data_IF_851443830484
#
_entry.id   IF_851443830484
#
_cell.length_a   1.000
_cell.length_b   1.000
_cell.length_c   1.000
_cell.angle_alpha   90.00
_cell.angle_beta   90.00
_cell.angle_gamma   90.00
#
_symmetry.space_group_name_H-M   'P 1'
#
loop_
_entity.id
_entity.type
_entity.pdbx_description
1 polymer ?
#
# COMPACT_ATOMS: atom_id res chain seq x y z
N UNK A 1 -33.33 1.26 -4.59
CA UNK A 1 -33.56 0.80 -3.30
C UNK A 1 -32.78 1.64 -2.60
N UNK A 2 -33.06 2.40 -1.62
CA UNK A 2 -32.31 2.62 -0.91
C UNK A 2 -31.97 1.78 0.61
N UNK A 3 -30.66 1.45 0.83
CA UNK A 3 -30.30 -0.17 1.54
C UNK A 3 -30.91 0.13 3.02
N UNK A 4 -30.98 1.26 3.26
CA UNK A 4 -31.22 2.24 4.80
C UNK A 4 -32.88 2.79 4.55
N UNK A 5 -33.61 2.59 5.50
CA UNK A 5 -34.25 3.59 5.46
C UNK A 5 -34.31 4.91 6.33
N UNK A 6 -34.67 5.83 5.99
CA UNK A 6 -34.90 7.31 6.48
C UNK A 6 -34.34 6.96 8.11
N UNK A 7 -35.52 6.05 8.74
CA UNK A 7 -35.24 6.27 10.19
C UNK A 7 -33.42 5.26 10.63
N UNK A 8 -33.54 4.36 9.75
CA UNK A 8 -32.17 3.84 9.86
C UNK A 8 -31.09 4.96 9.58
N UNK A 9 -31.24 5.81 8.59
CA UNK A 9 -30.32 6.75 8.49
C UNK A 9 -30.28 8.12 9.28
N UNK A 10 -31.46 7.80 10.01
CA UNK A 10 -31.42 8.97 11.41
C UNK A 10 -30.66 8.48 12.29
N UNK A 11 -30.66 7.03 12.62
CA UNK A 11 -29.80 6.08 13.85
C UNK A 11 -28.64 6.23 13.47
N UNK A 12 -28.00 5.81 12.79
CA UNK A 12 -26.79 5.73 11.78
C UNK A 12 -26.36 7.42 12.40
N UNK A 13 -26.52 8.61 12.19
CA UNK A 13 -26.32 9.62 11.90
C UNK A 13 -26.14 9.64 13.25
N UNK A 14 -26.89 9.60 14.44
CA UNK A 14 -27.30 9.76 15.61
C UNK A 14 -25.74 8.86 16.55
N UNK A 15 -25.58 8.44 15.52
CA UNK A 15 -24.32 7.35 16.23
C UNK A 15 -22.86 7.65 15.42
N UNK A 16 -23.03 8.33 15.24
CA UNK A 16 -21.58 8.90 13.78
C UNK A 16 -21.19 8.24 12.64
N UNK A 17 -22.22 7.48 12.26
CA UNK A 17 -22.26 6.43 10.89
C UNK A 17 -22.92 7.53 9.35
N UNK A 18 -22.31 7.40 8.71
CA UNK A 18 -23.17 8.19 7.50
C UNK A 18 -22.89 7.75 6.44
N UNK A 19 -23.65 7.82 4.93
CA UNK A 19 -23.26 6.76 3.76
C UNK A 19 -22.89 7.80 2.90
N UNK A 20 -21.92 7.76 1.95
CA UNK A 20 -21.61 8.62 0.74
C UNK A 20 -21.52 7.50 -0.23
N UNK A 21 -21.35 7.83 -1.35
CA UNK A 21 -21.26 6.89 -2.42
C UNK A 21 -20.80 5.75 -2.52
N UNK A 22 -21.70 4.98 -1.82
CA UNK A 22 -21.79 3.71 -1.35
C UNK A 22 -20.42 3.30 -0.65
N UNK A 23 -20.35 4.16 0.86
CA UNK A 23 -19.25 3.88 1.48
C UNK A 23 -19.73 4.21 2.64
N UNK A 24 -19.29 3.51 3.76
CA UNK A 24 -19.68 3.97 5.47
C UNK A 24 -18.55 4.84 5.67
N UNK A 25 -18.93 6.00 6.00
CA UNK A 25 -17.97 7.03 6.99
C UNK A 25 -18.19 6.72 8.43
N UNK A 26 -17.24 6.48 8.98
CA UNK A 26 -17.47 6.50 10.47
C UNK A 26 -17.10 7.97 11.69
N UNK A 27 -17.49 7.82 12.76
CA UNK A 27 -16.84 9.19 13.51
C UNK A 27 -17.52 10.02 12.65
N UNK A 28 -18.50 10.50 11.82
CA UNK A 28 -18.93 11.01 11.14
C UNK A 28 -19.27 12.54 11.95
N UNK A 29 -18.34 14.11 11.47
CA UNK A 29 -18.52 15.18 12.08
C UNK A 29 -19.92 15.75 11.75
N UNK A 30 -20.38 16.98 12.50
CA UNK A 30 -21.62 17.62 11.93
C UNK A 30 -21.05 18.45 10.21
N UNK A 31 -22.16 18.26 9.98
CA UNK A 31 -22.24 19.02 8.48
C UNK A 31 -21.34 20.31 8.56
N UNK A 32 -20.88 20.95 7.30
CA UNK A 32 -20.36 22.10 7.51
C UNK A 32 -21.30 23.26 7.27
N UNK A 33 -20.92 24.24 8.46
CA UNK A 33 -22.02 25.61 8.60
C UNK A 33 -21.53 26.31 7.60
N UNK A 34 -22.58 27.01 7.42
CA UNK A 34 -22.11 28.18 5.83
C UNK A 34 -21.12 29.40 5.95
N UNK A 35 -20.74 29.71 6.96
CA UNK A 35 -19.87 30.67 7.88
C UNK A 35 -18.54 29.96 7.36
N UNK A 36 -18.06 28.73 7.53
CA UNK A 36 -16.80 28.07 7.47
C UNK A 36 -16.96 27.36 6.02
N UNK A 37 -18.11 27.10 5.38
CA UNK A 37 -17.91 26.95 3.94
C UNK A 37 -17.66 28.12 3.18
N UNK A 38 -17.93 29.56 3.44
CA UNK A 38 -17.68 30.95 3.15
C UNK A 38 -16.31 31.14 2.97
N UNK A 39 -15.50 30.49 4.32
CA UNK A 39 -13.83 30.96 4.87
C UNK A 39 -13.45 29.84 3.99
N UNK A 40 -13.63 28.45 3.96
CA UNK A 40 -13.23 27.85 2.70
C UNK A 40 -12.79 27.92 1.00
N UNK A 41 -14.28 28.54 0.65
CA UNK A 41 -14.43 29.26 -0.44
C UNK A 41 -13.69 30.64 -0.85
N UNK A 42 -13.63 31.43 0.26
CA UNK A 42 -12.55 32.62 -0.15
C UNK A 42 -11.31 31.95 -0.33
N UNK A 43 -10.51 31.28 0.14
CA UNK A 43 -9.48 30.57 -0.24
C UNK A 43 -8.88 29.53 -1.62
N UNK A 44 -10.33 29.25 -2.05
CA UNK A 44 -10.36 28.74 -3.53
C UNK A 44 -9.96 29.48 -4.56
N UNK A 45 -9.49 29.11 -5.54
CA UNK A 45 -8.98 29.46 -6.93
C UNK A 45 -10.28 29.92 -7.49
N UNK A 46 -11.12 28.71 -7.56
CA UNK A 46 -12.61 28.60 -8.39
C UNK A 46 -13.04 28.40 -7.25
N UNK A 47 -14.77 27.56 -7.78
CA UNK A 47 -15.67 27.34 -7.19
C UNK A 47 -15.80 25.93 -6.57
N UNK A 48 -16.32 25.87 -5.18
CA UNK A 48 -16.50 24.62 -4.95
C UNK A 48 -17.27 23.53 -5.83
N UNK A 49 -16.85 22.16 -5.86
CA UNK A 49 -17.22 21.59 -6.64
C UNK A 49 -18.74 20.40 -6.11
N UNK A 50 -19.20 20.53 -6.95
CA UNK A 50 -21.26 19.78 -6.24
C UNK A 50 -20.81 18.87 -5.29
N UNK A 51 -20.10 17.45 -5.68
CA UNK A 51 -20.39 16.66 -4.96
C UNK A 51 -19.63 16.97 -3.29
N UNK A 52 -18.64 17.46 -3.15
CA UNK A 52 -17.87 18.44 -2.43
C UNK A 52 -18.94 18.59 -1.38
N UNK A 53 -19.94 19.22 -1.86
CA UNK A 53 -20.83 20.52 -1.03
C UNK A 53 -22.08 19.47 -0.33
N UNK A 54 -22.16 17.94 -1.58
CA UNK A 54 -22.70 17.34 -1.15
C UNK A 54 -21.98 16.21 -0.11
N UNK A 55 -21.05 15.81 0.23
CA UNK A 55 -20.48 15.12 1.68
C UNK A 55 -20.36 16.22 2.52
N UNK A 56 -19.76 17.75 2.26
CA UNK A 56 -20.46 17.94 3.59
C UNK A 56 -21.53 18.64 3.86
N UNK A 57 -22.58 18.83 3.36
CA UNK A 57 -24.15 18.47 3.75
C UNK A 57 -24.77 17.70 4.35
N UNK A 58 -23.39 16.10 4.11
CA UNK A 58 -23.95 15.26 5.47
C UNK A 58 -22.86 14.99 6.73
N UNK A 59 -21.86 15.62 6.02
CA UNK A 59 -20.42 15.54 7.34
C UNK A 59 -19.11 16.10 6.61
N UNK A 60 -18.86 17.08 7.66
CA UNK A 60 -17.58 17.94 7.61
C UNK A 60 -16.35 17.15 8.83
N UNK A 61 -16.25 15.89 7.83
CA UNK A 61 -15.02 15.46 8.99
C UNK A 61 -15.81 13.55 8.68
N UNK A 62 -14.59 13.24 9.76
CA UNK A 62 -14.99 11.61 9.89
C UNK A 62 -13.48 10.70 9.39
N UNK A 63 -13.93 9.37 9.31
CA UNK A 63 -12.95 8.13 9.29
C UNK A 63 -13.69 7.41 8.44
N UNK A 64 -12.47 6.70 7.66
CA UNK A 64 -13.09 5.43 6.32
C UNK A 64 -11.67 4.22 6.69
N UNK A 65 -12.39 3.44 6.76
CA UNK A 65 -11.72 1.98 7.06
C UNK A 65 -11.97 1.42 5.47
N UNK A 66 -10.61 1.95 4.60
CA UNK A 66 -11.20 1.51 3.69
C UNK A 66 -9.61 1.21 2.91
N UNK A 67 -8.93 0.63 1.91
CA UNK A 67 -7.82 0.46 1.16
C UNK A 67 -8.10 1.54 -0.53
N UNK A 68 -7.50 2.08 -0.14
CA UNK A 68 -6.83 2.96 -1.96
C UNK A 68 -5.51 2.15 -2.50
N UNK A 69 -5.23 2.19 -3.95
CA UNK A 69 -3.99 1.56 -4.40
C UNK A 69 -4.26 2.15 -5.92
N UNK A 70 -2.64 2.76 -5.86
CA UNK A 70 -2.96 3.58 -7.29
C UNK A 70 -1.49 3.91 -8.10
N UNK A 71 -1.52 3.85 -9.30
CA UNK A 71 -0.31 3.56 -10.00
C UNK A 71 0.62 5.02 -9.96
N UNK A 72 1.73 5.36 -9.20
CA UNK A 72 2.50 6.63 -8.63
C UNK A 72 4.08 5.87 -9.36
N UNK A 73 4.68 6.90 -10.34
CA UNK A 73 5.75 6.83 -10.76
C UNK A 73 6.38 5.57 -11.54
N UNK A 74 5.27 4.55 -11.99
CA UNK A 74 5.08 3.02 -12.28
C UNK A 74 5.52 2.38 -11.49
N UNK A 75 5.38 2.40 -9.71
CA UNK A 75 4.89 1.91 -8.51
C UNK A 75 3.30 1.42 -8.07
N UNK A 76 3.12 0.72 -7.70
CA UNK A 76 1.66 0.38 -7.04
C UNK A 76 1.50 0.83 -5.63
N UNK A 77 1.21 1.91 -4.91
CA UNK A 77 0.96 2.23 -4.10
C UNK A 77 0.03 2.21 -3.40
N UNK A 78 -0.02 2.01 -2.05
CA UNK A 78 -1.17 1.75 -0.89
C UNK A 78 -0.92 3.37 -0.68
N UNK A 79 -2.40 3.87 -0.77
CA UNK A 79 -2.62 5.38 -0.27
C UNK A 79 -3.42 5.36 1.19
N UNK A 80 -3.12 6.18 1.89
CA UNK A 80 -3.87 5.99 2.94
C UNK A 80 -4.82 7.26 3.31
N UNK A 81 -5.98 6.73 2.38
CA UNK A 81 -7.43 8.22 3.11
C UNK A 81 -8.16 7.47 4.03
N UNK A 82 -7.51 7.92 5.12
CA UNK A 82 -8.33 7.19 6.59
C UNK A 82 -8.98 8.14 7.33
N UNK A 83 -8.83 9.56 7.33
CA UNK A 83 -9.88 10.88 7.48
C UNK A 83 -10.08 11.58 6.53
N UNK A 84 -11.20 12.17 6.33
CA UNK A 84 -11.67 13.37 5.49
C UNK A 84 -11.31 14.87 7.04
N UNK A 85 -10.49 15.58 6.30
CA UNK A 85 -9.83 16.43 7.01
C UNK A 85 -11.38 17.76 7.41
N UNK A 86 -11.20 18.05 8.34
CA UNK A 86 -12.74 19.16 8.67
C UNK A 86 -11.84 20.07 10.13
N UNK A 87 -12.95 21.17 10.25
CA UNK A 87 -12.05 22.44 11.22
C UNK A 87 -12.61 21.57 12.71
N UNK A 88 -11.22 22.00 13.12
CA UNK A 88 -11.14 22.05 14.55
C UNK A 88 -10.54 20.58 14.94
N UNK A 89 -10.44 19.73 14.41
CA UNK A 89 -9.96 18.34 14.64
C UNK A 89 -8.35 18.07 15.11
N UNK A 90 -8.36 16.83 16.01
CA UNK A 90 -7.25 16.97 16.54
C UNK A 90 -6.06 16.12 15.70
N UNK A 91 -6.11 15.77 14.72
CA UNK A 91 -5.54 15.49 13.91
C UNK A 91 -4.21 16.44 13.92
N UNK A 92 -3.10 15.69 12.53
CA UNK A 92 -2.07 16.48 12.63
C UNK A 92 -1.90 18.00 12.17
N UNK A 93 -3.28 17.92 11.13
CA UNK A 93 -3.75 19.64 10.95
C UNK A 93 -5.21 19.16 10.67
N UNK A 94 -6.19 20.41 11.43
CA UNK A 94 -7.44 21.18 10.82
C UNK A 94 -7.49 21.10 9.59
N UNK A 95 -8.28 21.46 8.56
CA UNK A 95 -8.60 21.85 7.36
C UNK A 95 -8.25 22.86 7.34
N UNK A 96 -8.02 24.44 7.96
CA UNK A 96 -7.59 25.38 8.31
C UNK A 96 -6.07 25.22 7.63
N UNK A 97 -5.78 24.32 8.69
CA UNK A 97 -4.20 23.78 8.84
C UNK A 97 -3.12 23.65 7.63
N UNK A 98 -4.73 22.41 6.92
CA UNK A 98 -3.76 21.70 6.12
C UNK A 98 -3.59 22.97 4.55
N UNK A 99 -4.89 23.88 4.88
CA UNK A 99 -5.21 25.01 3.42
C UNK A 99 -3.85 25.98 3.96
N UNK A 100 -3.81 26.35 4.56
CA UNK A 100 -2.39 27.37 5.32
C UNK A 100 -1.08 26.18 4.53
N UNK A 101 -1.00 25.82 5.22
CA UNK A 101 0.10 24.53 4.90
C UNK A 101 0.60 24.70 3.31
N UNK A 102 -0.42 24.07 2.53
CA UNK A 102 -0.33 24.47 0.82
C UNK A 102 0.23 25.77 0.63
N UNK A 103 -0.84 26.82 1.17
CA UNK A 103 -0.24 28.40 0.97
C UNK A 103 0.99 28.72 0.95
N UNK A 104 2.00 28.28 2.00
CA UNK A 104 3.41 28.30 2.60
C UNK A 104 3.85 27.93 1.47
N UNK A 105 3.87 26.90 1.06
CA UNK A 105 4.45 26.00 -0.27
C UNK A 105 4.26 27.22 -1.92
N UNK A 106 2.92 26.81 -2.06
CA UNK A 106 2.70 27.41 -2.73
C UNK A 106 1.83 28.69 -3.10
N UNK A 107 2.29 30.01 -2.84
CA UNK A 107 1.21 31.24 -1.99
C UNK A 107 0.72 32.13 -2.87
N UNK A 108 -0.76 32.10 -2.35
CA UNK A 108 -2.17 32.14 -3.29
C UNK A 108 -3.12 31.31 -2.75
N UNK A 109 -4.48 31.78 -3.77
CA UNK A 109 -6.08 30.75 -4.41
C UNK A 109 -5.14 29.58 -4.12
N UNK A 110 -5.89 28.53 -3.56
CA UNK A 110 -5.96 26.98 -3.65
C UNK A 110 -6.61 26.86 -4.80
N UNK A 111 -5.62 25.84 -5.83
CA UNK A 111 -5.72 25.24 -6.79
C UNK A 111 -6.94 23.61 -6.78
N UNK A 112 -5.89 23.28 -5.48
CA UNK A 112 -6.20 21.54 -5.03
C UNK A 112 -6.44 22.30 -3.62
N UNK A 113 -7.48 21.73 -3.33
CA UNK A 113 -8.24 21.65 -1.82
C UNK A 113 -7.67 20.63 -1.38
N UNK A 114 -7.22 20.62 0.12
CA UNK A 114 -7.11 19.30 1.03
C UNK A 114 -8.31 18.98 1.46
N UNK A 115 -8.69 17.06 1.35
CA UNK A 115 -9.76 17.08 1.82
C UNK A 115 -10.09 15.71 2.53
N UNK A 116 -8.75 15.68 2.92
CA UNK A 116 -8.63 14.44 3.50
C UNK A 116 -6.81 13.47 3.74
N UNK A 117 -6.46 11.99 3.85
CA UNK A 117 -5.38 11.43 3.99
C UNK A 117 -4.84 11.14 5.36
N UNK A 118 -3.29 10.85 4.73
CA UNK A 118 -2.95 10.57 6.65
C UNK A 118 -1.98 11.12 7.13
N UNK A 119 -1.67 11.75 8.16
CA UNK A 119 -0.48 12.43 8.47
C UNK A 119 -0.32 13.21 7.25
N UNK A 120 1.14 13.51 7.20
CA UNK A 120 2.05 14.34 6.72
C UNK A 120 2.48 13.68 4.94
N UNK A 121 1.95 12.28 4.81
CA UNK A 121 2.62 10.96 4.11
C UNK A 121 1.46 10.94 2.59
N UNK A 122 0.56 11.24 3.34
CA UNK A 122 -0.69 10.96 2.32
C UNK A 122 -1.75 11.35 2.09
N UNK A 123 -1.45 12.60 1.01
CA UNK A 123 -2.96 13.87 0.99
C UNK A 123 -3.62 13.97 -0.37
N UNK A 124 -5.01 13.53 0.19
CA UNK A 124 -6.49 13.67 -1.05
C UNK A 124 -6.62 15.01 -1.41
N UNK A 125 -6.74 15.69 -2.43
CA UNK A 125 -7.42 16.54 -2.98
C UNK A 125 -8.63 16.71 -3.65
N UNK A 126 -9.55 17.74 -3.64
CA UNK A 126 -10.22 18.14 -4.72
C UNK A 126 -9.64 19.10 -5.45
N UNK A 127 -9.68 19.03 -6.88
CA UNK A 127 -9.27 20.25 -7.76
C UNK A 127 -10.36 21.66 -7.72
N UNK A 128 -9.90 22.75 -7.51
CA UNK A 128 -10.65 23.63 -7.31
C UNK A 128 -10.21 24.60 -8.24
N UNK A 129 -9.60 24.57 -9.57
CA UNK A 129 -9.16 25.22 -10.61
C UNK A 129 -10.60 25.42 -11.07
N UNK A 130 -10.38 27.35 -11.40
CA UNK A 130 -11.60 28.00 -12.28
C UNK A 130 -11.56 27.85 -13.66
N UNK A 131 -12.27 27.46 -14.34
CA UNK A 131 -13.30 27.15 -15.52
C UNK A 131 -12.49 26.21 -15.98
N UNK A 132 -12.41 25.28 -15.76
CA UNK A 132 -11.47 24.08 -15.71
C UNK A 132 -12.25 22.96 -16.39
N UNK A 133 -11.95 22.21 -17.24
CA UNK A 133 -13.51 20.53 -17.22
C UNK A 133 -12.91 19.70 -15.97
N UNK A 134 -11.48 19.90 -15.80
CA UNK A 134 -10.67 18.92 -14.50
C UNK A 134 -11.18 19.47 -12.77
N UNK A 135 -12.34 20.32 -12.99
CA UNK A 135 -12.43 20.65 -11.86
C UNK A 135 -13.92 19.89 -11.05
N UNK A 136 -13.30 19.30 -10.08
CA UNK A 136 -14.11 17.97 -9.33
C UNK A 136 -13.08 16.71 -9.14
N UNK A 137 -11.99 17.21 -10.00
CA UNK A 137 -11.26 16.05 -10.01
C UNK A 137 -10.39 15.71 -9.02
N UNK A 138 -10.55 14.75 -8.83
CA UNK A 138 -9.77 14.19 -7.45
C UNK A 138 -8.56 13.53 -7.03
N UNK A 139 -7.05 14.14 -7.06
CA UNK A 139 -6.10 13.52 -7.39
C UNK A 139 -5.48 13.01 -5.74
N UNK A 140 -4.95 12.13 -5.53
CA UNK A 140 -3.86 11.82 -4.24
C UNK A 140 -2.50 12.47 -4.26
N UNK A 141 -2.04 12.84 -3.81
CA UNK A 141 -0.36 13.33 -3.11
C UNK A 141 0.52 11.84 -2.10
N UNK A 142 1.51 11.33 -2.64
CA UNK A 142 1.96 10.65 -1.75
C UNK A 142 3.41 10.86 -1.59
N UNK A 143 3.81 11.26 0.19
CA UNK A 143 5.30 11.74 0.09
C UNK A 143 6.36 10.34 -0.35
N UNK A 144 7.46 10.89 -0.84
CA UNK A 144 8.54 9.57 -0.97
C UNK A 144 9.39 9.43 0.53
N UNK A 145 9.25 8.33 0.24
CA UNK A 145 10.38 7.12 1.37
C UNK A 145 12.33 7.82 0.74
N UNK A 146 13.01 7.41 2.02
CA UNK A 146 14.34 7.36 1.60
C UNK A 146 14.72 6.22 0.67
N UNK A 147 15.83 6.40 -0.42
CA UNK A 147 16.47 5.94 -1.50
C UNK A 147 16.74 4.27 -0.53
N UNK A 148 16.85 4.19 0.33
CA UNK A 148 17.42 2.83 0.96
C UNK A 148 16.18 2.05 0.95
N UNK A 149 14.82 1.90 0.83
CA UNK A 149 13.77 1.41 1.11
C UNK A 149 13.65 1.11 0.01
N UNK A 150 13.62 0.21 0.07
CA UNK A 150 13.23 -1.24 -1.30
C UNK A 150 12.24 -1.54 -1.71
N UNK A 151 11.94 -1.22 -3.27
CA UNK A 151 10.39 -1.25 -3.76
C UNK A 151 9.52 -0.12 -3.25
N UNK A 152 10.03 1.21 -2.52
CA UNK A 152 9.10 1.74 -2.02
C UNK A 152 9.22 3.25 -3.17
N UNK A 153 8.04 3.95 -2.91
CA UNK A 153 8.18 5.25 -3.63
C UNK A 153 9.55 6.41 -3.16
N UNK A 154 10.19 6.91 -4.06
CA UNK A 154 11.44 7.25 -3.74
C UNK A 154 11.59 9.22 -3.48
N UNK A 155 10.27 9.52 -4.59
CA UNK A 155 10.07 10.94 -4.49
C UNK A 155 8.60 10.97 -4.63
N UNK A 156 8.09 12.10 -3.78
CA UNK A 156 6.68 12.61 -3.92
C UNK A 156 6.10 12.40 -5.45
N UNK A 157 5.29 11.92 -5.15
CA UNK A 157 3.95 11.37 -6.67
C UNK A 157 2.71 11.90 -6.44
N UNK A 158 2.11 12.42 -7.19
CA UNK A 158 0.62 12.82 -7.58
C UNK A 158 0.05 11.63 -8.67
N UNK A 159 -1.24 11.12 -8.53
CA UNK A 159 -1.84 10.47 -9.19
C UNK A 159 -3.41 10.94 -9.36
N UNK A 160 -3.90 11.07 -10.03
CA UNK A 160 -5.85 11.03 -10.45
C UNK A 160 -6.35 9.50 -9.53
N UNK A 161 -6.84 9.83 -9.00
CA UNK A 161 -7.93 9.25 -7.88
C UNK A 161 -9.05 8.72 -8.80
N UNK A 162 -9.63 9.89 -9.38
CA UNK A 162 -10.99 9.98 -9.99
C UNK A 162 -11.50 11.48 -10.81
N UNK A 163 -12.36 11.22 -11.48
CA UNK A 163 -12.64 12.72 -12.15
C UNK A 163 -13.69 13.72 -11.30
N UNK A 164 -13.95 12.73 -10.08
CA UNK A 164 -14.86 13.22 -8.96
C UNK A 164 -15.13 12.52 -8.13
N UNK A 165 -15.36 13.15 -6.85
CA UNK A 165 -15.75 12.65 -5.20
C UNK A 165 -16.47 11.34 -5.62
N UNK A 166 -17.88 11.20 -5.34
CA UNK A 166 -18.33 10.19 -6.23
C UNK A 166 -17.61 9.12 -6.50
N UNK A 167 -16.92 9.37 -7.74
CA UNK A 167 -16.03 8.25 -8.27
C UNK A 167 -14.92 7.65 -7.88
N UNK A 168 -14.33 8.78 -6.41
CA UNK A 168 -13.32 8.77 -6.33
C UNK A 168 -13.46 7.36 -4.87
N UNK A 169 -14.63 7.96 -4.31
CA UNK A 169 -14.75 6.69 -3.02
C UNK A 169 -15.20 5.46 -3.71
N UNK A 170 -15.56 5.80 -4.57
CA UNK A 170 -15.92 4.42 -5.64
C UNK A 170 -14.55 3.46 -5.70
N UNK A 171 -13.75 4.21 -5.69
CA UNK A 171 -12.64 2.97 -5.63
C UNK A 171 -11.76 2.82 -4.49
N UNK A 172 -12.63 3.00 -3.62
CA UNK A 172 -12.15 3.08 -1.94
C UNK A 172 -12.69 0.82 -1.69
N UNK A 173 -12.46 0.17 -0.87
CA UNK A 173 -12.07 -1.21 -1.13
C UNK A 173 -11.89 -1.60 -0.03
N UNK A 174 -12.65 -2.88 0.24
CA UNK A 174 -12.33 -3.58 1.84
C UNK A 174 -11.47 -4.70 1.89
N UNK A 175 -10.02 -4.68 2.78
CA UNK A 175 -9.10 -5.20 2.68
C UNK A 175 -9.73 -6.67 3.54
N UNK A 176 -8.97 -7.47 3.71
CA UNK A 176 -8.84 -8.70 4.51
C UNK A 176 -8.51 -8.77 5.91
N UNK A 177 -7.66 -7.19 6.13
CA UNK A 177 -7.12 -6.99 7.83
C UNK A 177 -8.10 -6.24 8.16
N UNK A 178 -9.37 -5.28 7.78
CA UNK A 178 -10.23 -4.34 7.92
C UNK A 178 -10.45 -4.27 9.57
N UNK A 179 -10.31 -3.69 10.25
CA UNK A 179 -11.38 -3.76 11.44
C UNK A 179 -11.23 -2.94 12.38
N UNK A 180 -11.24 -1.12 12.18
CA UNK A 180 -11.46 0.14 12.99
C UNK A 180 -12.94 0.53 12.72
N UNK A 181 -13.46 0.39 11.74
CA UNK A 181 -15.16 0.62 11.79
C UNK A 181 -15.57 -0.74 12.51
N UNK A 182 -15.65 -1.58 12.63
CA UNK A 182 -15.47 -2.76 13.75
C UNK A 182 -15.85 -2.33 14.78
N UNK A 183 -14.24 -2.36 15.25
CA UNK A 183 -13.97 -1.52 16.31
C UNK A 183 -14.65 -0.55 17.19
N UNK A 184 -15.57 0.57 16.58
CA UNK A 184 -16.37 1.64 16.50
C UNK A 184 -17.54 1.36 16.75
N UNK A 185 -17.82 0.50 16.07
CA UNK A 185 -19.48 0.00 15.61
C UNK A 185 -19.59 -1.18 17.33
N UNK A 186 -18.70 -1.53 17.58
CA UNK A 186 -18.97 -2.31 19.08
C UNK A 186 -18.99 -1.33 20.18
N UNK A 187 -17.73 -0.15 19.76
CA UNK A 187 -18.27 0.70 21.44
C UNK A 187 -19.62 1.66 21.00
N UNK A 188 -20.28 1.73 19.47
CA UNK A 188 -21.37 2.49 19.45
C UNK A 188 -22.42 2.08 20.25
N UNK A 189 -23.60 2.93 20.37
CA UNK A 189 -24.92 2.57 20.52
C UNK A 189 -25.98 2.10 19.70
N UNK A 190 -25.75 1.57 18.98
CA UNK A 190 -26.40 0.86 17.37
C UNK A 190 -27.28 -0.54 17.98
N UNK A 191 -27.77 -0.68 17.57
CA UNK A 191 -28.57 -1.84 17.88
C UNK A 191 -27.92 -2.92 17.15
N UNK A 192 -28.08 -4.61 17.34
CA UNK A 192 -27.23 -5.80 17.10
C UNK A 192 -27.52 -5.97 15.54
N UNK A 193 -28.54 -5.51 15.14
CA UNK A 193 -29.43 -6.13 13.97
C UNK A 193 -28.59 -4.68 12.46
N UNK A 194 -28.74 -3.68 13.41
CA UNK A 194 -28.67 -2.41 12.43
C UNK A 194 -26.86 -2.17 12.12
N UNK A 195 -26.18 -2.50 13.12
CA UNK A 195 -24.59 -3.07 13.15
C UNK A 195 -24.21 -4.44 12.12
N UNK A 196 -25.23 -5.29 12.12
CA UNK A 196 -25.18 -6.54 11.10
C UNK A 196 -25.08 -6.12 9.83
N UNK A 197 -26.07 -4.96 9.96
CA UNK A 197 -26.73 -4.57 8.40
C UNK A 197 -25.58 -3.95 7.97
N UNK A 198 -25.06 -2.72 8.48
CA UNK A 198 -24.16 -1.67 8.33
C UNK A 198 -22.58 -2.81 8.00
N UNK A 199 -22.54 -3.89 8.65
CA UNK A 199 -20.96 -4.62 8.10
C UNK A 199 -21.22 -5.41 6.91
N UNK A 200 -22.79 -5.60 6.61
CA UNK A 200 -23.19 -6.36 5.44
C UNK A 200 -22.81 -5.45 4.05
N UNK A 201 -23.78 -4.09 4.55
CA UNK A 201 -23.39 -3.28 3.53
C UNK A 201 -21.91 -2.83 3.15
N UNK A 202 -21.10 -2.14 4.22
CA UNK A 202 -19.89 -2.47 4.33
C UNK A 202 -18.85 -3.34 3.45
N UNK A 203 -19.32 -4.65 3.65
CA UNK A 203 -18.61 -5.60 2.70
C UNK A 203 -18.95 -5.85 1.44
N UNK A 204 -19.55 -5.03 0.70
CA UNK A 204 -20.06 -4.96 -0.38
C UNK A 204 -18.77 -4.22 -1.18
N UNK A 205 -18.09 -3.44 -0.72
CA UNK A 205 -17.01 -2.73 -1.24
C UNK A 205 -16.10 -3.55 -1.23
N UNK A 206 -15.88 -5.22 -0.12
CA UNK A 206 -15.09 -6.24 -0.89
C UNK A 206 -14.76 -6.10 -2.48
N UNK A 207 -13.32 -6.64 -2.89
CA UNK A 207 -13.66 -7.09 -4.28
C UNK A 207 -13.52 -8.64 -4.73
N UNK A 208 -14.74 -9.32 -5.33
CA UNK A 208 -14.52 -10.67 -5.65
C UNK A 208 -13.82 -11.11 -6.64
N UNK A 209 -12.40 -11.07 -6.71
CA UNK A 209 -11.44 -11.85 -7.13
C UNK A 209 -11.61 -13.22 -7.74
N UNK A 210 -12.20 -13.87 -6.16
CA UNK A 210 -12.71 -14.78 -6.69
C UNK A 210 -13.66 -15.64 -7.39
N UNK A 211 -14.96 -14.73 -7.11
CA UNK A 211 -16.16 -15.11 -7.73
C UNK A 211 -15.76 -14.69 -9.53
N UNK A 212 -14.72 -13.78 -9.74
CA UNK A 212 -14.26 -13.71 -10.95
C UNK A 212 -13.29 -14.03 -11.79
N UNK A 213 -12.87 -15.22 -10.89
CA UNK A 213 -11.83 -16.29 -11.62
C UNK A 213 -13.33 -17.56 -11.51
N UNK A 214 -14.28 -17.65 -11.13
CA UNK A 214 -15.36 -18.97 -10.97
C UNK A 214 -16.37 -17.84 -12.51
N UNK A 215 -16.27 -17.01 -12.64
CA UNK A 215 -17.01 -16.02 -13.75
C UNK A 215 -16.25 -16.16 -15.12
N UNK A 216 -15.05 -16.37 -15.08
CA UNK A 216 -13.71 -16.07 -15.92
C UNK A 216 -13.73 -14.91 -16.46
N UNK A 217 -14.13 -13.31 -15.80
CA UNK A 217 -13.98 -12.52 -15.62
C UNK A 217 -12.94 -11.50 -15.17
N UNK A 218 -11.87 -12.48 -15.04
CA UNK A 218 -10.67 -11.78 -13.95
C UNK A 218 -9.96 -10.92 -15.02
N UNK A 219 -9.98 -11.21 -16.53
CA UNK A 219 -8.81 -10.73 -17.68
C UNK A 219 -9.42 -9.47 -17.78
N UNK A 220 -10.77 -8.87 -17.22
CA UNK A 220 -10.86 -7.47 -18.04
C UNK A 220 -11.35 -6.59 -16.77
N UNK A 221 -10.23 -6.90 -15.56
CA UNK A 221 -10.51 -6.28 -14.25
C UNK A 221 -8.86 -6.25 -14.03
N UNK A 222 -7.93 -5.35 -14.44
CA UNK A 222 -6.65 -5.09 -13.78
C UNK A 222 -6.63 -5.27 -11.94
N UNK A 223 -7.51 -4.81 -11.39
CA UNK A 223 -7.24 -4.33 -10.07
C UNK A 223 -7.98 -5.69 -9.53
N UNK A 224 -8.80 -6.61 -10.04
CA UNK A 224 -9.21 -7.81 -9.38
C UNK A 224 -7.65 -8.93 -10.05
N UNK A 225 -7.58 -8.79 -10.88
CA UNK A 225 -6.40 -9.64 -11.15
C UNK A 225 -5.03 -9.48 -10.59
N UNK A 226 -4.55 -8.10 -10.47
CA UNK A 226 -3.56 -7.86 -9.22
C UNK A 226 -3.77 -8.10 -7.65
N UNK A 227 -5.10 -8.41 -7.44
CA UNK A 227 -5.70 -8.94 -5.78
C UNK A 227 -5.43 -10.11 -6.23
N UNK A 228 -5.83 -10.95 -7.08
CA UNK A 228 -5.80 -12.61 -6.68
C UNK A 228 -3.93 -12.95 -7.18
N UNK A 229 -3.50 -12.17 -7.88
CA UNK A 229 -2.16 -12.36 -8.25
C UNK A 229 -1.55 -12.35 -6.71
N UNK A 230 -1.92 -10.90 -5.67
CA UNK A 230 -0.96 -10.70 -4.33
C UNK A 230 -1.49 -11.93 -3.48
N UNK A 231 -2.35 -12.09 -3.57
CA UNK A 231 -3.22 -13.51 -2.76
C UNK A 231 -2.10 -14.79 -2.88
N UNK A 232 -2.43 -15.10 -4.21
CA UNK A 232 -1.43 -16.09 -4.54
C UNK A 232 -0.25 -16.42 -4.21
N UNK A 233 0.49 -14.97 -4.58
CA UNK A 233 2.02 -15.14 -3.68
C UNK A 233 2.28 -14.92 -2.27
N UNK A 234 1.46 -14.12 -1.80
CA UNK A 234 1.15 -14.44 0.03
C UNK A 234 1.15 -15.46 0.35
N UNK A 235 0.33 -16.16 -0.10
CA UNK A 235 -0.50 -17.32 0.34
C UNK A 235 -0.30 -18.85 0.03
N UNK A 236 0.64 -18.81 -1.07
CA UNK A 236 1.97 -19.83 -1.87
C UNK A 236 0.34 -20.77 -2.97
N UNK A 237 -0.95 -19.99 -3.47
CA UNK A 237 -1.55 -20.85 -3.60
C UNK A 237 -1.18 -20.63 -5.10
N UNK A 238 -1.01 -22.05 -5.75
CA UNK A 238 -0.46 -22.57 -7.21
C UNK A 238 -1.56 -22.43 -7.61
N UNK A 239 -3.00 -22.82 -7.67
CA UNK A 239 -3.55 -22.85 -8.22
C UNK A 239 -4.38 -21.21 -8.87
N UNK A 240 -4.61 -20.56 -7.74
CA UNK A 240 -5.20 -19.47 -8.34
C UNK A 240 -3.77 -18.73 -9.21
N UNK A 241 -2.29 -19.11 -8.68
CA UNK A 241 -1.19 -18.13 -9.77
C UNK A 241 -1.59 -18.94 -11.11
N UNK A 242 -2.29 -20.01 -10.92
CA UNK A 242 -2.40 -21.23 -12.64
C UNK A 242 -3.48 -19.89 -13.32
N UNK A 243 -4.83 -19.70 -12.74
CA UNK A 243 -5.91 -19.15 -12.77
C UNK A 243 -5.82 -17.73 -13.51
N UNK A 244 -4.69 -16.98 -12.78
CA UNK A 244 -4.56 -15.67 -13.11
C UNK A 244 -3.62 -15.76 -13.92
N UNK A 245 -2.79 -17.01 -14.61
CA UNK A 245 -2.22 -16.54 -15.79
C UNK A 245 -2.85 -16.92 -16.82
N UNK A 246 -4.05 -17.94 -16.80
CA UNK A 246 -4.92 -18.25 -18.08
C UNK A 246 -5.55 -17.08 -17.94
N UNK A 247 -5.84 -16.00 -17.07
CA UNK A 247 -6.72 -14.56 -17.30
C UNK A 247 -6.06 -13.91 -18.39
N UNK A 248 -4.36 -14.15 -18.36
CA UNK A 248 -3.44 -13.03 -19.27
C UNK A 248 -2.63 -12.13 -18.67
N UNK A 249 -2.45 -12.85 -17.53
CA UNK A 249 -1.94 -11.24 -16.16
C UNK A 249 -0.60 -10.98 -17.48
N UNK A 250 0.03 -9.76 -16.66
CA UNK A 250 1.54 -9.27 -17.40
C UNK A 250 2.32 -9.11 -16.14
N UNK A 251 3.20 -10.10 -16.49
CA UNK A 251 4.10 -10.23 -15.06
C UNK A 251 5.08 -9.49 -15.10
N UNK A 252 5.51 -8.44 -16.07
CA UNK A 252 6.15 -6.68 -16.23
C UNK A 252 5.62 -6.08 -15.75
N UNK A 253 4.10 -6.09 -14.69
CA UNK A 253 3.55 -4.79 -13.85
C UNK A 253 4.05 -5.38 -12.14
N UNK A 254 4.32 -4.18 -11.92
CA UNK A 254 4.37 -4.57 -10.67
C UNK A 254 3.34 -4.62 -9.65
N UNK A 255 3.27 -5.81 -8.99
CA UNK A 255 2.14 -5.81 -7.93
C UNK A 255 2.09 -5.29 -6.20
N UNK A 256 3.60 -4.58 -5.93
CA UNK A 256 3.43 -4.04 -4.52
C UNK A 256 5.12 -3.27 -4.81
N UNK A 257 4.84 -1.82 -4.59
CA UNK A 257 5.15 -0.83 -4.86
C UNK A 257 6.41 -0.82 -6.29
N UNK A 258 7.34 -1.11 -6.21
CA UNK A 258 8.16 -1.35 -7.33
C UNK A 258 8.49 -2.75 -8.00
N UNK A 259 8.22 -3.62 -6.84
CA UNK A 259 8.51 -5.26 -6.99
C UNK A 259 7.71 -5.92 -7.97
N UNK A 260 8.20 -6.72 -8.76
CA UNK A 260 7.88 -7.70 -10.00
C UNK A 260 7.32 -9.10 -9.23
N UNK A 261 6.04 -9.52 -9.85
CA UNK A 261 5.84 -11.39 -9.29
C UNK A 261 7.08 -11.94 -8.58
N UNK A 262 8.49 -11.73 -9.71
CA UNK A 262 8.77 -12.62 -8.96
C UNK A 262 9.97 -12.20 -7.72
N UNK A 263 9.96 -10.97 -7.71
CA UNK A 263 10.96 -10.49 -6.02
C UNK A 263 9.99 -10.79 -5.10
N UNK A 264 8.42 -10.45 -5.53
CA UNK A 264 7.61 -10.71 -4.26
C UNK A 264 7.18 -11.74 -3.79
N UNK A 265 7.28 -12.90 -4.62
CA UNK A 265 7.20 -14.36 -4.67
C UNK A 265 8.57 -14.71 -3.67
N UNK A 266 9.44 -13.94 -4.20
CA UNK A 266 11.35 -13.92 -3.14
C UNK A 266 11.10 -13.86 -2.09
N UNK A 267 10.51 -12.82 -1.81
CA UNK A 267 10.59 -11.62 -0.82
C UNK A 267 9.38 -12.80 0.77
N UNK A 268 8.36 -13.43 -0.07
CA UNK A 268 7.76 -14.07 0.60
C UNK A 268 8.23 -15.81 0.90
N UNK A 269 9.61 -15.73 0.36
CA UNK A 269 10.18 -17.31 0.20
C UNK A 269 9.57 -18.75 -0.48
N UNK A 270 8.76 -18.03 -1.53
CA UNK A 270 7.20 -18.95 -1.75
C UNK A 270 8.05 -19.61 -3.07
N UNK A 271 9.43 -20.49 -2.97
CA UNK A 271 10.34 -21.02 -3.93
C UNK A 271 9.10 -21.92 -4.98
N UNK A 272 7.90 -22.65 -4.73
CA UNK A 272 7.53 -22.98 -5.54
C UNK A 272 6.59 -22.16 -6.64
N UNK A 273 6.32 -20.86 -6.38
CA UNK A 273 5.29 -19.84 -7.24
C UNK A 273 6.74 -19.27 -7.78
N UNK A 274 7.54 -18.99 -6.91
CA UNK A 274 8.58 -18.35 -8.36
C UNK A 274 9.05 -19.44 -9.55
N UNK A 275 9.24 -20.67 -8.94
CA UNK A 275 9.54 -21.74 -10.03
C UNK A 275 8.43 -21.52 -11.18
N UNK A 276 7.02 -21.62 -10.52
CA UNK A 276 6.01 -21.27 -11.32
C UNK A 276 6.14 -20.38 -12.26
N UNK A 277 6.20 -18.41 -11.49
CA UNK A 277 6.41 -17.57 -12.29
C UNK A 277 7.92 -17.71 -13.44
N UNK A 278 8.81 -18.70 -13.63
CA UNK A 278 9.87 -18.84 -14.15
C UNK A 278 9.13 -19.62 -15.27
N UNK A 279 8.63 -20.47 -15.09
CA UNK A 279 7.75 -21.37 -15.84
C UNK A 279 6.66 -20.62 -16.94
N UNK A 280 6.45 -19.41 -16.55
CA UNK A 280 5.50 -18.78 -16.89
C UNK A 280 6.37 -17.71 -18.05
N UNK A 281 7.38 -17.47 -17.66
CA UNK A 281 8.45 -16.90 -18.47
C UNK A 281 7.94 -14.92 -17.56
N UNK A 282 7.84 -14.56 -16.43
CA UNK A 282 7.66 -14.28 -15.61
C UNK A 282 9.03 -13.33 -15.66
N UNK A 283 9.27 -11.77 -16.22
CA UNK A 283 10.48 -11.27 -15.96
C UNK A 283 11.43 -11.35 -14.03
N UNK A 284 12.44 -11.53 -14.31
CA UNK A 284 13.94 -11.27 -13.30
C UNK A 284 14.30 -10.47 -13.05
N UNK A 285 14.48 -9.60 -12.13
CA UNK A 285 15.20 -8.43 -11.77
C UNK A 285 16.53 -8.42 -11.57
N UNK A 286 17.76 -7.90 -12.45
CA UNK A 286 19.05 -8.00 -11.79
C UNK A 286 19.07 -7.84 -10.59
N UNK A 287 18.67 -7.65 -9.75
CA UNK A 287 19.18 -7.69 -8.36
C UNK A 287 18.40 -8.81 -7.27
N UNK A 288 17.66 -10.01 -8.05
CA UNK A 288 17.23 -11.00 -7.42
C UNK A 288 18.00 -11.47 -6.33
N UNK A 289 19.17 -11.59 -6.30
CA UNK A 289 20.24 -12.44 -5.11
C UNK A 289 20.08 -11.34 -3.94
N UNK A 290 20.08 -9.98 -4.09
CA UNK A 290 19.78 -9.11 -2.69
C UNK A 290 18.55 -9.32 -2.16
N UNK A 291 17.10 -9.82 -2.59
CA UNK A 291 16.21 -10.08 -2.17
C UNK A 291 16.20 -11.74 -1.36
N UNK A 292 16.87 -12.54 -1.36
CA UNK A 292 16.97 -13.89 -0.77
C UNK A 292 16.62 -13.89 0.92
N UNK A 293 15.75 -14.11 1.58
CA UNK A 293 15.62 -14.37 3.26
C UNK A 293 15.70 -15.51 3.88
N UNK A 294 16.13 -16.47 3.02
CA UNK A 294 16.42 -17.94 3.37
C UNK A 294 17.01 -18.97 2.33
N UNK A 295 16.60 -20.25 2.38
CA UNK A 295 17.03 -21.32 1.42
C UNK A 295 16.66 -20.83 0.05
N UNK A 296 17.77 -20.97 -0.70
CA UNK A 296 17.27 -21.30 -2.27
C UNK A 296 18.90 -22.28 -2.73
N UNK A 297 18.08 -22.83 -3.29
CA UNK A 297 18.67 -24.42 -3.83
C UNK A 297 19.33 -23.76 -5.17
N UNK A 298 20.44 -24.98 -5.35
CA UNK A 298 21.04 -24.56 -6.61
C UNK A 298 20.31 -24.57 -7.63
N UNK A 299 19.16 -25.48 -7.99
CA UNK A 299 18.76 -25.30 -9.47
C UNK A 299 18.23 -24.38 -9.46
N UNK A 300 17.28 -23.73 -8.45
CA UNK A 300 17.08 -22.21 -8.81
C UNK A 300 17.78 -21.53 -9.16
N UNK A 301 18.63 -20.68 -8.56
CA UNK A 301 19.82 -20.21 -8.34
C UNK A 301 20.53 -20.13 -9.42
N UNK A 302 20.63 -21.60 -10.10
CA UNK A 302 21.29 -21.36 -11.88
C UNK A 302 19.77 -20.73 -12.91
N UNK A 303 18.92 -21.02 -12.53
CA UNK A 303 17.49 -20.68 -13.09
C UNK A 303 17.25 -19.36 -13.16
N UNK A 304 17.62 -18.42 -12.55
CA UNK A 304 17.76 -17.24 -11.99
C UNK A 304 18.59 -16.49 -13.17
N UNK A 305 20.22 -17.20 -12.60
CA UNK A 305 20.86 -16.63 -13.27
C UNK A 305 20.27 -16.78 -15.13
N UNK A 306 20.07 -17.72 -15.12
CA UNK A 306 19.66 -17.73 -16.72
C UNK A 306 18.08 -16.93 -17.62
N UNK A 307 17.61 -16.65 -16.06
CA UNK A 307 16.57 -15.47 -16.06
C UNK A 307 16.96 -14.37 -16.34
N UNK A 308 17.99 -14.04 -16.03
CA UNK A 308 18.70 -12.59 -16.18
C UNK A 308 19.05 -11.75 -14.72
N UNK A 309 18.97 -12.42 -13.55
CA UNK A 309 19.40 -12.10 -12.51
C UNK A 309 21.24 -11.89 -12.87
N UNK A 310 21.88 -11.13 -11.79
CA UNK A 310 22.81 -11.03 -12.24
C UNK A 310 23.78 -11.57 -10.86
N UNK A 311 25.04 -11.61 -10.78
CA UNK A 311 25.93 -12.30 -9.87
C UNK A 311 26.65 -11.40 -9.91
N UNK A 312 26.85 -10.58 -8.32
CA UNK A 312 27.36 -9.88 -7.70
C UNK A 312 27.75 -9.70 -6.29
N UNK A 313 28.97 -9.16 -5.49
CA UNK A 313 29.44 -8.90 -4.73
C UNK A 313 28.13 -8.91 -3.31
N UNK A 314 27.18 -8.51 -3.72
CA UNK A 314 25.67 -7.99 -2.58
C UNK A 314 25.12 -9.38 -2.62
N UNK A 315 24.43 -9.35 -3.56
CA UNK A 315 24.22 -11.04 -3.46
C UNK A 315 24.68 -12.12 -3.44
N UNK A 316 26.10 -12.37 -3.76
CA UNK A 316 26.30 -13.40 -2.99
C UNK A 316 26.54 -13.52 -1.49
N UNK A 317 26.88 -12.44 -0.99
CA UNK A 317 27.08 -11.86 0.54
C UNK A 317 25.63 -11.77 1.46
N UNK A 318 24.79 -11.88 0.44
CA UNK A 318 23.26 -11.51 0.83
C UNK A 318 23.03 -13.20 0.84
N UNK A 319 22.91 -14.21 0.44
CA UNK A 319 22.88 -15.62 -0.11
C UNK A 319 23.63 -16.12 1.08
N UNK A 320 24.98 -15.95 1.56
CA UNK A 320 25.82 -16.81 2.32
C UNK A 320 25.22 -16.08 3.70
N UNK A 321 24.76 -14.76 4.32
CA UNK A 321 24.41 -14.47 5.48
C UNK A 321 23.28 -15.17 6.11
N UNK A 322 22.05 -15.19 4.79
CA UNK A 322 20.74 -15.80 5.42
C UNK A 322 20.78 -17.44 5.64
N UNK A 323 22.25 -18.09 5.02
CA UNK A 323 22.68 -19.37 4.93
C UNK A 323 21.82 -19.90 3.69
N UNK A 324 21.60 -19.76 2.65
CA UNK A 324 21.78 -20.26 1.22
C UNK A 324 22.84 -20.42 0.56
N UNK A 325 23.49 -21.35 1.45
CA UNK A 325 24.83 -21.71 0.93
C UNK A 325 24.98 -22.12 -0.56
N UNK A 326 23.79 -23.32 -1.08
CA UNK A 326 24.01 -23.20 -2.54
C UNK A 326 23.91 -22.30 -3.37
N UNK A 327 22.82 -21.24 -3.57
CA UNK A 327 23.34 -20.08 -4.11
C UNK A 327 24.10 -19.83 -4.16
N UNK A 328 24.57 -19.32 -2.97
CA UNK A 328 25.56 -18.24 -2.74
C UNK A 328 27.58 -19.07 -3.11
N UNK A 329 27.15 -20.23 -3.12
CA UNK A 329 28.63 -20.84 -4.18
C UNK A 329 28.39 -20.97 -5.34
N UNK A 330 27.24 -21.13 -6.06
CA UNK A 330 26.52 -20.67 -7.57
C UNK A 330 27.50 -18.82 -8.09
N UNK A 331 26.88 -18.54 -6.87
CA UNK A 331 27.25 -16.55 -7.28
C UNK A 331 28.88 -16.96 -6.98
N UNK A 332 29.63 -17.59 -6.28
CA UNK A 332 30.86 -17.38 -5.85
C UNK A 332 32.22 -18.22 -7.05
N UNK A 333 30.99 -19.32 -8.02
CA UNK A 333 31.49 -18.78 -9.79
C UNK A 333 32.07 -18.19 -10.57
N UNK A 334 31.21 -17.35 -10.25
CA UNK A 334 31.16 -16.11 -11.04
C UNK A 334 31.91 -14.59 -10.22
N UNK A 335 32.03 -14.61 -8.99
CA UNK A 335 32.10 -13.36 -8.02
C UNK A 335 33.05 -13.89 -7.62
N UNK A 336 34.57 -13.63 -7.79
CA UNK A 336 35.80 -13.43 -6.92
C UNK A 336 36.38 -12.54 -5.99
N UNK A 337 35.66 -11.14 -6.27
CA UNK A 337 35.80 -10.23 -5.28
C UNK A 337 34.91 -9.63 -4.64
N UNK A 338 34.19 -10.61 -3.80
CA UNK A 338 33.33 -10.32 -2.69
C UNK A 338 33.99 -9.67 -1.11
N UNK A 339 35.48 -9.88 -1.00
CA UNK A 339 35.63 -9.91 0.45
C UNK A 339 35.34 -8.40 1.05
N UNK A 340 35.94 -7.47 0.13
CA UNK A 340 35.29 -6.10 0.64
C UNK A 340 33.89 -5.65 1.40
N UNK A 341 32.82 -6.39 0.39
CA UNK A 341 31.22 -6.53 0.98
C UNK A 341 31.05 -7.24 1.72
N UNK A 342 31.84 -8.47 1.78
CA UNK A 342 31.25 -9.47 3.68
C UNK A 342 32.02 -8.49 4.50
N UNK A 343 33.29 -7.79 4.37
CA UNK A 343 33.72 -7.09 5.74
C UNK A 343 33.12 -6.15 5.78
N UNK A 344 32.30 -5.42 5.15
CA UNK A 344 31.33 -3.88 5.17
C UNK A 344 30.45 -4.94 6.04
N UNK A 345 29.53 -5.72 5.02
CA UNK A 345 28.37 -7.06 6.11
C UNK A 345 28.37 -6.99 7.52
N UNK A 346 29.78 -7.29 7.63
CA UNK A 346 30.53 -8.07 9.17
C UNK A 346 30.46 -6.37 10.21
N UNK A 347 30.81 -5.82 9.34
CA UNK A 347 31.27 -4.65 10.19
C UNK A 347 29.61 -3.92 10.89
N UNK A 348 28.80 -3.87 9.73
CA UNK A 348 27.18 -3.34 10.20
C UNK A 348 27.13 -4.08 11.06
N UNK A 349 26.67 -5.80 10.79
CA UNK A 349 26.01 -6.72 11.93
C UNK A 349 26.62 -6.89 13.20
N UNK A 350 28.07 -6.59 13.14
CA UNK A 350 28.37 -6.08 14.00
C UNK A 350 28.49 -4.81 15.12
N UNK A 351 28.15 -3.82 14.73
CA UNK A 351 27.46 -2.14 15.19
C UNK A 351 26.24 -2.75 15.49
N UNK A 352 25.25 -3.53 14.84
CA UNK A 352 23.85 -3.67 14.73
C UNK A 352 23.83 -4.50 16.19
N UNK A 353 24.43 -5.74 16.73
CA UNK A 353 24.92 -6.49 17.80
C UNK A 353 25.35 -5.66 18.80
N UNK A 354 25.84 -4.94 18.62
CA UNK A 354 26.57 -4.15 20.10
C UNK A 354 25.46 -2.89 20.29
N UNK A 355 24.60 -2.38 19.57
CA UNK A 355 23.89 -1.71 19.64
C UNK A 355 22.20 -2.53 20.37
N UNK A 356 21.85 -3.73 19.91
CA UNK A 356 20.92 -4.58 20.71
C UNK A 356 21.62 -5.19 21.81
N UNK A 357 22.31 -5.51 22.24
CA UNK A 357 22.97 -5.92 23.66
C UNK A 357 22.91 -4.59 24.53
N UNK A 358 23.49 -3.38 24.10
CA UNK A 358 23.28 -2.16 24.60
C UNK A 358 21.69 -1.55 24.80
N UNK A 359 20.57 -2.20 24.14
CA UNK A 359 19.33 -1.85 24.30
C UNK A 359 19.11 -0.23 23.53
N UNK A 360 19.95 -0.04 22.51
CA UNK A 360 19.73 0.81 22.04
C UNK A 360 19.17 1.06 20.54
N UNK A 361 18.43 -0.50 20.37
CA UNK A 361 18.05 -0.70 18.88
C UNK A 361 17.59 -2.08 19.08
N UNK A 362 16.04 -1.91 18.48
CA UNK A 362 15.27 -3.11 18.35
C UNK A 362 15.73 -3.67 16.79
N UNK A 363 15.70 -4.60 16.91
CA UNK A 363 16.02 -5.69 15.52
C UNK A 363 15.39 -6.67 15.41
N UNK A 364 14.72 -7.18 14.24
CA UNK A 364 13.90 -8.07 14.18
C UNK A 364 14.17 -9.88 13.95
N UNK A 365 15.86 -9.69 14.12
CA UNK A 365 16.34 -10.80 14.16
C UNK A 365 16.63 -11.21 15.65
N UNK A 366 16.51 -10.17 16.43
CA UNK A 366 17.45 -9.97 18.04
C UNK A 366 18.47 -10.65 18.07
N UNK A 367 19.40 -10.36 19.15
CA UNK A 367 20.62 -10.70 18.70
C UNK A 367 21.29 -11.97 18.57
N UNK A 368 20.37 -13.29 19.05
CA UNK A 368 20.73 -14.51 18.85
C UNK A 368 21.48 -14.57 16.96
N UNK A 369 20.18 -13.94 16.43
CA UNK A 369 20.25 -14.08 14.67
C UNK A 369 21.09 -13.09 14.00
N UNK A 370 21.51 -11.85 14.75
CA UNK A 370 22.47 -11.38 14.40
C UNK A 370 23.94 -11.84 14.95
N UNK A 371 23.65 -12.69 15.51
CA UNK A 371 25.08 -13.24 16.20
C UNK A 371 25.30 -14.63 15.16
N UNK A 372 24.52 -15.64 15.23
CA UNK A 372 23.71 -16.82 13.89
C UNK A 372 24.34 -16.26 12.08
N UNK A 373 24.28 -14.97 11.84
CA UNK A 373 24.62 -14.05 10.81
C UNK A 373 26.03 -13.56 10.35
N UNK A 374 26.34 -12.91 11.82
CA UNK A 374 28.13 -13.07 11.77
C UNK A 374 28.95 -14.25 11.49
N UNK A 375 28.22 -15.37 12.40
CA UNK A 375 29.03 -16.75 12.72
C UNK A 375 29.07 -17.35 11.36
N UNK A 376 28.02 -17.46 10.33
CA UNK A 376 27.86 -17.63 9.22
C UNK A 376 29.03 -16.98 8.15
N UNK A 377 28.88 -15.54 8.25
CA UNK A 377 29.88 -15.05 7.39
C UNK A 377 31.59 -15.56 7.85
N UNK A 378 31.57 -15.66 8.73
CA UNK A 378 33.37 -15.86 9.49
C UNK A 378 33.62 -17.53 8.72
N UNK A 379 32.75 -18.14 8.49
CA UNK A 379 33.00 -19.30 7.97
C UNK A 379 33.25 -19.76 6.46
N UNK A 380 34.68 -19.93 5.78
CA UNK A 380 34.92 -19.60 4.97
C UNK A 380 33.71 -20.30 3.76
N UNK A 381 33.21 -19.54 2.85
CA UNK A 381 32.05 -20.48 1.95
C UNK A 381 32.54 -21.76 0.86
N UNK A 382 33.78 -21.93 0.89
CA UNK A 382 34.14 -23.28 0.59
C UNK A 382 34.24 -24.40 1.59
N UNK A 383 34.05 -24.19 3.17
CA UNK A 383 33.40 -25.57 3.96
C UNK A 383 32.70 -26.00 4.30
N UNK A 384 32.51 -26.83 4.28
CA UNK A 384 31.28 -27.82 4.10
C UNK A 384 30.15 -27.61 5.05
#
# INVERSE_FOLDING_TARGET
MSDFSDVELQRLRACGVVIFADRVIFDAQPPISSARLAEVAAQCAGPLPAELLELWALTAGGSLDYNLTLEMAGNQEAISWTELFYHDSDGYHDLPGWMEHEQELAPGPLRYLPIGGFEYCDRIYVRVEPDSPDSGEVVAWKMGLPPGWQHALHRDAIATVASGLQAAFGRLWVGEESGDLQGFLEESELEPELTEKVMEFYGRARPDWRGAIHRKQLAGDSHLLRLALHHALEHRDLEVLRQVAEAGADWTRPVRGSALPTEVAMQFGSLEILEALLDLGAPVSEAMFRLVGGELPEVLARRLLQAGARADADGLVRCWVVGARDAAKVLAERVTDYEPTRQKMLARLNEDLAKVRAKRLGHYLGEKGLQEQIDRLRVDLASP
#
